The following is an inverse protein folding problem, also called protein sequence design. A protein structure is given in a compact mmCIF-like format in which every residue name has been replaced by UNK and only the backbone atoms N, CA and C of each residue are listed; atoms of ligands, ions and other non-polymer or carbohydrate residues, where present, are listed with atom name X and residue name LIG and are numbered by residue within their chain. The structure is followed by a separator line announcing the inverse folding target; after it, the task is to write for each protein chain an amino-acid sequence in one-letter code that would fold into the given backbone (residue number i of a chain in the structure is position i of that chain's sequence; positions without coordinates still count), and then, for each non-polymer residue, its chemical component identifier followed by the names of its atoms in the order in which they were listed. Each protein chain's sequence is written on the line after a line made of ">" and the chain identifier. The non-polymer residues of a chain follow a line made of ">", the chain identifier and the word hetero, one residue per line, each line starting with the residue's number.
data_IF_368323461026
#
_entry.id   IF_368323461026
#
_cell.length_a   1.000
_cell.length_b   1.000
_cell.length_c   1.000
_cell.angle_alpha   90.00
_cell.angle_beta   90.00
_cell.angle_gamma   90.00
#
_symmetry.space_group_name_H-M   'P 1'
#
loop_
_entity.id
_entity.type
_entity.pdbx_description
1 polymer ?
#
# COMPACT_ATOMS: atom_id res chain seq x y z
N UNK A 1 27.02 -20.75 -23.41
CA UNK A 1 26.54 -19.09 -24.18
C UNK A 1 26.51 -18.50 -23.09
N UNK A 2 27.34 -17.81 -22.92
CA UNK A 2 27.59 -16.48 -22.29
C UNK A 2 26.13 -15.93 -22.17
N UNK A 3 25.32 -15.33 -21.16
CA UNK A 3 24.19 -14.06 -21.33
C UNK A 3 25.07 -13.63 -20.75
N UNK A 4 25.61 -12.43 -21.58
CA UNK A 4 25.62 -11.25 -21.55
C UNK A 4 24.61 -10.22 -20.72
N UNK A 5 24.65 -10.19 -19.21
CA UNK A 5 23.80 -8.57 -18.95
C UNK A 5 23.73 -7.77 -19.80
N UNK A 6 22.71 -6.89 -19.91
CA UNK A 6 22.32 -5.97 -20.38
C UNK A 6 23.08 -5.10 -19.25
N UNK A 7 24.50 -4.02 -19.82
CA UNK A 7 24.93 -3.47 -19.10
C UNK A 7 24.56 -1.49 -18.59
N UNK A 8 23.26 -1.55 -18.72
CA UNK A 8 22.46 -0.46 -18.76
C UNK A 8 20.93 -0.44 -18.32
N UNK A 9 21.58 -0.32 -16.71
CA UNK A 9 20.37 -0.21 -15.79
C UNK A 9 19.44 0.84 -16.16
N UNK A 10 18.25 0.43 -16.39
CA UNK A 10 17.76 2.09 -16.53
C UNK A 10 17.60 3.14 -15.22
N UNK A 11 17.97 4.88 -15.92
CA UNK A 11 17.68 5.19 -14.36
C UNK A 11 16.27 5.52 -14.13
N UNK A 12 15.99 4.85 -12.75
CA UNK A 12 14.41 5.27 -12.90
C UNK A 12 14.11 6.30 -11.87
N UNK A 13 15.11 6.89 -11.15
CA UNK A 13 15.26 7.99 -10.39
C UNK A 13 15.75 8.99 -11.28
N UNK A 14 14.62 10.19 -11.67
CA UNK A 14 15.30 10.96 -11.77
C UNK A 14 16.11 12.32 -11.46
N UNK A 15 17.31 12.80 -11.72
CA UNK A 15 17.87 13.72 -11.14
C UNK A 15 17.41 14.40 -9.81
N UNK A 16 16.47 15.28 -10.61
CA UNK A 16 15.72 16.30 -9.53
C UNK A 16 15.03 15.75 -8.49
N UNK A 17 14.47 14.43 -8.58
CA UNK A 17 14.08 13.64 -7.36
C UNK A 17 15.23 13.62 -6.06
N UNK A 18 16.51 12.64 -6.91
CA UNK A 18 17.36 12.60 -5.90
C UNK A 18 17.66 14.39 -5.33
N UNK A 19 17.46 15.21 -5.81
CA UNK A 19 17.87 16.81 -4.88
C UNK A 19 16.68 16.69 -3.49
N UNK A 20 15.89 16.70 -4.28
CA UNK A 20 14.47 16.53 -3.30
C UNK A 20 14.34 15.36 -1.94
N UNK A 21 14.67 13.99 -2.38
CA UNK A 21 15.18 13.11 -1.55
C UNK A 21 16.32 13.41 -0.53
N UNK A 22 16.93 14.03 -1.17
CA UNK A 22 18.01 14.54 -0.68
C UNK A 22 18.14 15.23 0.59
N UNK A 23 17.17 16.12 0.27
CA UNK A 23 17.07 16.98 1.51
C UNK A 23 16.05 16.49 2.58
N UNK A 24 15.43 15.53 2.20
CA UNK A 24 14.26 14.59 3.42
C UNK A 24 15.42 14.11 3.90
N UNK A 25 16.33 13.04 3.19
CA UNK A 25 17.25 12.05 3.90
C UNK A 25 18.31 12.44 4.74
N UNK A 26 18.17 14.40 4.78
CA UNK A 26 19.40 14.79 5.32
C UNK A 26 19.35 14.28 6.70
N UNK A 27 20.56 13.55 7.20
CA UNK A 27 20.74 13.11 8.58
C UNK A 27 20.26 11.72 8.93
N UNK A 28 19.96 11.01 7.61
CA UNK A 28 19.81 9.17 7.56
C UNK A 28 21.17 8.63 7.23
N UNK A 29 21.30 8.03 7.96
CA UNK A 29 22.52 6.63 7.99
C UNK A 29 22.85 6.20 6.14
N UNK A 30 23.66 6.56 5.80
CA UNK A 30 24.12 6.43 4.26
C UNK A 30 23.96 4.53 4.02
N UNK A 31 23.31 4.12 5.13
CA UNK A 31 23.80 2.59 5.03
C UNK A 31 22.24 1.87 4.97
N UNK A 32 21.21 2.09 4.80
CA UNK A 32 20.16 2.13 4.58
C UNK A 32 19.64 1.59 3.59
N UNK A 33 20.87 1.85 2.44
CA UNK A 33 21.01 1.02 0.98
C UNK A 33 21.59 -0.28 0.87
N UNK A 34 21.40 -0.94 1.28
CA UNK A 34 22.16 -2.08 0.65
C UNK A 34 21.72 -2.40 -0.88
N UNK A 35 22.40 -2.51 -2.00
CA UNK A 35 22.35 -3.63 -2.84
C UNK A 35 22.58 -4.83 -2.65
N UNK A 36 22.48 -5.57 -1.46
CA UNK A 36 22.78 -6.73 -1.34
C UNK A 36 21.06 -7.60 -1.71
N UNK A 37 21.16 -8.44 -2.71
CA UNK A 37 20.20 -9.00 -3.00
C UNK A 37 19.71 -10.38 -1.73
N UNK A 38 18.66 -10.59 -1.22
CA UNK A 38 18.38 -11.50 -0.31
C UNK A 38 18.23 -12.21 -1.47
N UNK A 39 19.03 -13.77 -0.64
CA UNK A 39 18.79 -14.98 -1.66
C UNK A 39 16.98 -15.64 -0.91
N UNK A 40 16.75 -16.36 -1.73
CA UNK A 40 14.86 -16.99 -1.60
C UNK A 40 13.88 -15.78 -0.82
N UNK A 41 13.88 -14.76 -1.25
CA UNK A 41 12.51 -13.90 -0.62
C UNK A 41 11.87 -14.73 -1.28
N UNK A 42 10.50 -14.54 -0.88
CA UNK A 42 9.26 -14.54 -0.57
C UNK A 42 8.60 -13.30 -0.23
N UNK A 43 7.52 -12.83 -1.44
CA UNK A 43 6.86 -11.79 -1.03
C UNK A 43 5.57 -12.15 -0.03
N UNK A 44 5.48 -11.34 0.70
CA UNK A 44 4.04 -11.50 2.26
C UNK A 44 2.75 -11.17 1.39
N UNK A 45 1.82 -12.19 1.77
CA UNK A 45 0.33 -11.92 1.23
C UNK A 45 -0.27 -11.09 2.17
N UNK A 46 -1.49 -10.37 2.14
CA UNK A 46 -1.96 -9.44 2.60
C UNK A 46 -2.66 -10.32 3.58
N UNK A 47 -3.12 -11.53 3.62
CA UNK A 47 -3.70 -12.76 4.52
C UNK A 47 -2.83 -13.29 5.23
N UNK A 48 -1.63 -12.90 5.43
CA UNK A 48 -0.69 -13.81 6.06
C UNK A 48 -0.77 -12.65 7.14
N UNK A 49 -0.25 -13.56 8.89
CA UNK A 49 -0.27 -13.21 9.94
C UNK A 49 0.29 -12.20 10.20
N UNK A 50 -0.44 -10.94 10.50
CA UNK A 50 0.23 -9.54 10.58
C UNK A 50 -0.15 -9.12 12.03
N UNK A 51 0.63 -8.50 12.70
CA UNK A 51 1.08 -8.11 14.27
C UNK A 51 0.99 -6.80 14.18
N UNK A 52 0.54 -5.65 13.39
CA UNK A 52 0.07 -4.22 13.30
C UNK A 52 -0.14 -4.14 11.62
N UNK A 53 -0.91 -2.72 11.89
CA UNK A 53 -1.03 -1.73 10.77
C UNK A 53 -0.85 -0.73 10.91
N UNK A 54 0.21 -0.15 9.45
CA UNK A 54 0.54 0.78 8.99
C UNK A 54 -0.67 1.57 8.66
N UNK A 55 -0.75 2.80 9.11
CA UNK A 55 -2.07 4.18 8.97
C UNK A 55 -0.92 5.39 9.18
N UNK A 56 -1.66 6.66 8.18
CA UNK A 56 -1.69 7.87 8.43
C UNK A 56 -2.36 8.89 8.94
N UNK A 57 -2.02 9.91 9.44
CA UNK A 57 -2.73 10.85 10.46
C UNK A 57 -1.70 12.24 10.05
N UNK A 58 -2.14 12.67 8.13
CA UNK A 58 -1.44 14.03 7.58
C UNK A 58 -1.90 14.82 7.73
N UNK A 59 -1.36 16.08 7.77
CA UNK A 59 -1.46 17.46 7.77
C UNK A 59 -2.06 18.12 6.71
N UNK A 60 -2.39 17.34 5.45
CA UNK A 60 -2.78 17.57 4.29
C UNK A 60 -3.64 16.77 3.98
N UNK A 61 -4.76 17.82 3.38
CA UNK A 61 -6.20 17.80 2.57
C UNK A 61 -5.94 16.37 1.73
N UNK A 62 -6.22 15.03 1.19
CA UNK A 62 -6.21 14.39 0.07
C UNK A 62 -6.78 15.60 -1.34
N UNK A 63 -5.96 15.61 -2.36
CA UNK A 63 -6.50 16.09 -3.58
C UNK A 63 -6.38 17.47 -3.60
N UNK A 64 -5.61 18.47 -2.41
CA UNK A 64 -4.52 19.49 -2.01
C UNK A 64 -3.26 19.42 -2.93
N UNK A 65 -2.29 19.61 -3.50
CA UNK A 65 -1.16 20.12 -3.15
C UNK A 65 -0.38 19.62 -1.95
N UNK A 66 0.50 18.70 -2.14
CA UNK A 66 1.39 18.61 -0.78
C UNK A 66 2.33 19.56 -0.54
N UNK A 67 2.35 19.87 0.63
CA UNK A 67 3.35 20.85 1.10
C UNK A 67 4.49 20.59 1.79
N UNK A 68 5.46 20.89 2.04
CA UNK A 68 6.53 20.81 3.20
C UNK A 68 7.02 21.49 3.59
N UNK A 69 6.78 21.37 4.85
CA UNK A 69 6.47 20.41 5.73
C UNK A 69 4.88 20.06 5.62
N UNK A 70 3.65 19.56 5.89
CA UNK A 70 2.54 18.96 5.38
C UNK A 70 1.87 20.13 6.57
N UNK A 71 0.74 20.62 5.86
CA UNK A 71 0.10 21.59 6.77
C UNK A 71 -1.52 21.97 7.01
N UNK A 72 -1.94 22.16 7.86
CA UNK A 72 -3.53 21.93 7.93
C UNK A 72 -3.79 20.84 9.20
N UNK A 73 -5.43 20.91 9.02
CA UNK A 73 -6.16 20.07 10.18
C UNK A 73 -5.42 18.52 9.88
N UNK A 74 -5.04 17.66 11.07
CA UNK A 74 -4.90 16.14 10.80
C UNK A 74 -5.72 15.29 10.93
N UNK A 75 -6.31 14.85 10.07
CA UNK A 75 -7.12 13.31 10.06
C UNK A 75 -6.54 12.26 9.77
N UNK A 76 -7.31 11.06 10.39
CA UNK A 76 -7.13 9.99 9.59
C UNK A 76 -8.15 9.85 8.42
N UNK A 77 -7.70 9.30 7.40
CA UNK A 77 -8.74 8.71 5.94
C UNK A 77 -9.53 7.59 6.24
N UNK A 78 -9.47 6.66 7.00
CA UNK A 78 -9.95 5.87 7.37
C UNK A 78 -10.94 6.42 9.18
N UNK A 79 -12.28 5.31 8.81
CA UNK A 79 -12.91 5.88 10.13
C UNK A 79 -12.41 5.03 11.85
N UNK A 80 -12.54 6.19 12.84
CA UNK A 80 -12.19 5.46 14.36
C UNK A 80 -12.41 4.23 14.46
N UNK A 81 -13.86 3.73 13.85
CA UNK A 81 -13.93 2.62 14.23
C UNK A 81 -13.42 1.52 13.83
N UNK A 82 -12.65 1.64 12.19
CA UNK A 82 -11.84 0.79 11.93
C UNK A 82 -10.69 0.41 12.63
N UNK A 83 -9.81 1.49 13.30
CA UNK A 83 -8.95 1.40 14.17
C UNK A 83 -8.92 0.59 15.23
N UNK A 84 -10.15 0.76 16.25
CA UNK A 84 -10.76 0.29 17.15
C UNK A 84 -10.71 -0.87 17.11
N UNK A 85 -11.42 -1.80 15.64
CA UNK A 85 -12.04 -3.01 15.51
C UNK A 85 -10.66 -3.67 15.28
N UNK A 86 -9.94 -3.20 14.72
CA UNK A 86 -8.48 -3.85 14.26
C UNK A 86 -7.63 -4.30 15.39
N UNK A 87 -7.48 -3.51 16.77
CA UNK A 87 -7.05 -3.64 17.75
C UNK A 87 -7.77 -4.80 18.49
N UNK A 88 -9.13 -5.23 18.08
CA UNK A 88 -9.59 -6.28 18.60
C UNK A 88 -9.65 -8.01 18.00
N UNK A 89 -9.00 -7.86 17.16
CA UNK A 89 -8.81 -8.66 15.80
C UNK A 89 -8.17 -9.87 16.98
N UNK A 90 -7.10 -9.98 18.05
CA UNK A 90 -6.84 -11.09 18.67
C UNK A 90 -6.23 -11.15 20.27
N UNK A 91 -7.42 -11.52 21.11
CA UNK A 91 -7.01 -11.13 22.55
C UNK A 91 -6.03 -11.87 22.83
N UNK A 92 -5.24 -12.60 22.14
CA UNK A 92 -3.60 -13.18 22.55
C UNK A 92 -2.64 -12.08 22.17
N UNK A 93 -3.10 -11.88 21.00
CA UNK A 93 -2.39 -11.13 19.80
C UNK A 93 -2.17 -10.14 19.20
N UNK A 94 -2.40 -9.24 20.59
CA UNK A 94 -2.98 -8.08 20.07
C UNK A 94 -2.43 -7.02 18.58
N UNK A 95 -3.22 -6.65 17.70
CA UNK A 95 -2.29 -5.81 16.50
C UNK A 95 -2.06 -4.59 17.06
N UNK A 96 -0.89 -4.10 16.43
CA UNK A 96 -0.17 -2.61 17.01
C UNK A 96 -0.66 -1.95 15.99
N UNK A 97 -1.23 -0.55 16.18
CA UNK A 97 -1.64 0.55 15.19
C UNK A 97 -0.04 1.45 15.08
N UNK A 98 0.50 1.41 14.28
CA UNK A 98 1.42 2.30 13.68
C UNK A 98 0.83 3.52 12.92
N UNK A 99 1.15 4.45 13.28
CA UNK A 99 0.82 5.91 12.55
C UNK A 99 1.29 6.97 12.20
N UNK A 100 1.82 6.92 10.87
CA UNK A 100 2.32 8.27 10.25
C UNK A 100 2.32 9.54 10.71
N UNK A 101 2.90 10.26 11.67
CA UNK A 101 2.34 11.41 12.31
C UNK A 101 4.05 12.50 12.45
N UNK A 102 3.98 13.21 11.70
CA UNK A 102 5.41 14.01 11.82
C UNK A 102 5.35 15.11 13.63
N UNK A 103 4.17 15.21 13.96
CA UNK A 103 3.86 15.34 15.50
C UNK A 103 3.44 14.68 16.60
N UNK A 104 4.56 14.34 17.10
CA UNK A 104 3.84 13.32 18.22
C UNK A 104 3.50 14.06 19.41
N UNK A 105 2.96 15.28 19.40
CA UNK A 105 2.38 15.97 20.18
C UNK A 105 0.45 15.63 19.81
N UNK A 106 0.24 15.34 18.83
CA UNK A 106 -0.94 14.52 18.37
C UNK A 106 -1.41 13.18 18.95
N UNK A 107 -0.41 12.94 19.67
CA UNK A 107 -0.08 11.47 20.60
C UNK A 107 -1.81 11.64 21.33
N UNK A 108 -1.64 12.56 22.41
CA UNK A 108 -2.76 12.66 23.24
C UNK A 108 -4.08 12.73 23.03
N UNK A 109 -4.36 13.68 21.62
CA UNK A 109 -5.43 13.86 20.93
C UNK A 109 -6.37 12.73 20.35
N UNK A 110 -5.11 12.17 19.69
CA UNK A 110 -5.40 10.72 19.08
C UNK A 110 -5.84 9.58 19.71
N UNK A 111 -5.13 9.69 21.05
CA UNK A 111 -5.94 8.73 22.05
C UNK A 111 -7.12 9.07 22.50
N UNK A 112 -7.39 10.42 22.79
CA UNK A 112 -8.85 11.12 23.36
C UNK A 112 -9.52 10.54 22.45
N UNK A 113 -9.63 11.12 20.77
CA UNK A 113 -10.83 10.55 20.30
C UNK A 113 -11.29 9.21 19.92
N UNK A 114 -9.99 8.25 20.03
CA UNK A 114 -10.69 7.00 19.72
C UNK A 114 -10.70 6.44 21.05
N UNK A 115 -10.80 6.77 22.21
CA UNK A 115 -11.13 6.52 23.43
C UNK A 115 -12.63 6.83 23.33
N UNK A 116 -12.54 7.68 22.93
CA UNK A 116 -14.05 8.32 22.61
C UNK A 116 -15.07 7.32 21.90
N UNK A 117 -14.50 7.50 20.95
CA UNK A 117 -15.15 6.52 20.10
C UNK A 117 -15.31 5.33 20.36
N UNK A 118 -14.45 4.21 20.94
CA UNK A 118 -14.42 3.25 21.70
C UNK A 118 -15.26 3.13 22.52
N UNK A 119 -16.09 4.11 23.46
CA UNK A 119 -17.05 4.11 24.37
C UNK A 119 -18.03 4.21 24.09
N UNK A 120 -18.39 5.30 22.60
CA UNK A 120 -19.49 5.09 22.10
C UNK A 120 -19.92 3.79 21.68
N UNK A 121 -18.92 3.07 20.89
CA UNK A 121 -19.23 1.79 20.22
C UNK A 121 -19.22 0.65 21.48
N UNK A 122 -19.32 0.59 22.20
CA UNK A 122 -19.09 -0.29 23.37
C UNK A 122 -17.74 -1.11 23.55
N UNK A 123 -16.70 -0.53 22.93
CA UNK A 123 -15.69 -0.92 22.74
C UNK A 123 -14.30 -1.03 23.27
N UNK A 124 -12.85 -1.25 23.35
CA UNK A 124 -11.92 -1.12 24.39
C UNK A 124 -11.55 -0.73 23.44
N UNK A 125 -10.61 0.38 23.38
CA UNK A 125 -9.21 0.90 23.05
C UNK A 125 -8.15 1.10 23.67
N UNK A 126 -6.98 0.34 22.89
CA UNK A 126 -5.67 0.11 23.81
C UNK A 126 -4.53 0.86 23.44
N UNK A 127 -4.38 1.92 24.26
CA UNK A 127 -3.35 3.04 23.88
C UNK A 127 -2.10 2.53 23.63
N UNK A 128 -1.60 0.98 24.35
CA UNK A 128 -0.65 0.43 24.75
C UNK A 128 -0.24 0.24 22.82
N UNK A 129 -0.97 -0.25 21.96
CA UNK A 129 -0.48 -0.48 21.05
C UNK A 129 -1.01 0.41 20.19
N UNK A 130 -0.61 1.51 20.39
CA UNK A 130 -0.62 3.24 19.60
C UNK A 130 0.47 3.36 19.72
N UNK A 131 1.51 3.45 17.89
CA UNK A 131 2.49 3.82 18.32
C UNK A 131 2.64 5.01 17.29
N UNK A 132 3.19 6.17 17.82
CA UNK A 132 3.46 7.33 16.63
C UNK A 132 4.52 7.42 15.89
N UNK A 133 4.65 7.08 14.70
CA UNK A 133 5.95 6.67 13.61
C UNK A 133 6.32 8.45 13.47
N UNK A 134 7.26 9.14 14.06
CA UNK A 134 7.34 10.76 13.71
C UNK A 134 7.82 10.74 12.77
N UNK A 135 7.37 11.05 11.35
CA UNK A 135 7.01 11.15 9.82
C UNK A 135 5.51 11.77 9.65
N UNK A 136 6.02 12.81 8.77
CA UNK A 136 5.07 13.39 8.10
C UNK A 136 4.70 12.67 6.91
N UNK A 137 3.55 12.50 6.52
CA UNK A 137 3.07 12.12 5.24
C UNK A 137 2.14 12.88 4.06
N UNK A 138 2.30 12.92 2.56
CA UNK A 138 1.56 13.52 1.85
C UNK A 138 -0.19 13.25 1.78
N UNK A 139 -0.14 12.17 1.92
CA UNK A 139 -1.43 11.38 2.06
C UNK A 139 -1.72 10.70 3.13
N UNK A 140 -2.89 10.07 3.10
CA UNK A 140 -2.80 8.59 4.01
C UNK A 140 -3.16 7.56 3.42
N UNK A 141 -2.77 7.14 1.96
CA UNK A 141 -2.62 6.39 0.97
C UNK A 141 -1.12 5.24 1.48
N UNK A 142 -1.58 4.79 2.76
CA UNK A 142 -0.19 4.09 2.99
C UNK A 142 -0.13 2.75 2.44
N UNK A 143 -1.40 2.01 1.76
CA UNK A 143 -0.90 1.11 0.76
C UNK A 143 -0.14 1.46 -0.40
N UNK A 144 -0.05 2.60 -0.73
CA UNK A 144 1.01 2.77 -1.68
C UNK A 144 2.08 3.15 -2.33
N UNK A 145 2.71 3.73 -0.58
CA UNK A 145 4.09 3.90 -0.26
C UNK A 145 4.26 3.19 0.79
N UNK A 146 3.82 2.35 1.64
CA UNK A 146 4.03 1.39 2.26
C UNK A 146 4.98 0.18 2.01
N UNK A 147 5.66 -0.15 3.64
CA UNK A 147 6.14 -1.37 2.98
C UNK A 147 6.07 -2.34 2.24
N UNK A 148 7.04 -2.94 1.02
CA UNK A 148 6.11 -4.42 1.02
C UNK A 148 7.26 -5.22 1.13
N UNK A 149 6.74 -5.83 1.83
CA UNK A 149 7.27 -7.08 3.07
C UNK A 149 7.32 -8.33 2.45
N UNK A 150 8.94 -8.83 2.46
CA UNK A 150 9.44 -9.96 1.80
C UNK A 150 9.83 -10.53 3.45
N UNK A 151 9.96 -11.81 2.95
CA UNK A 151 10.60 -13.26 3.70
C UNK A 151 11.43 -14.26 3.33
N UNK A 152 12.60 -14.43 3.94
CA UNK A 152 13.60 -15.80 3.47
C UNK A 152 13.57 -16.47 4.69
N UNK A 153 13.12 -17.36 4.08
CA UNK A 153 12.72 -18.77 4.60
C UNK A 153 13.63 -19.51 4.73
N UNK A 154 15.45 -19.20 4.72
CA UNK A 154 16.39 -20.17 4.74
C UNK A 154 17.33 -19.11 5.90
N UNK A 155 17.01 -17.63 5.99
CA UNK A 155 17.53 -17.31 7.31
C UNK A 155 16.94 -16.68 7.80
N UNK A 156 15.50 -16.90 7.68
CA UNK A 156 14.54 -16.64 9.16
C UNK A 156 14.74 -15.18 9.40
N UNK A 157 14.71 -13.75 8.15
CA UNK A 157 14.48 -12.81 8.30
C UNK A 157 13.25 -12.23 7.37
N UNK A 158 12.82 -11.03 7.91
CA UNK A 158 11.79 -10.17 7.40
C UNK A 158 12.96 -9.19 6.24
N UNK A 159 12.30 -8.32 5.11
CA UNK A 159 12.94 -7.35 4.71
C UNK A 159 11.67 -6.25 3.64
N UNK A 160 12.23 -5.05 3.68
CA UNK A 160 11.51 -4.71 2.98
C UNK A 160 11.95 -4.25 1.64
N UNK A 161 11.41 -4.44 0.32
CA UNK A 161 11.49 -4.29 -0.77
C UNK A 161 10.70 -2.78 -1.28
N UNK A 162 11.86 -1.85 -1.43
CA UNK A 162 11.23 -0.45 -1.70
C UNK A 162 11.27 -0.24 -3.11
N UNK A 163 10.24 0.18 -3.47
CA UNK A 163 10.36 0.72 -4.80
C UNK A 163 9.73 1.78 -4.55
N UNK A 164 10.26 2.49 -5.80
CA UNK A 164 10.37 4.56 -6.06
C UNK A 164 8.49 4.30 -6.05
N UNK A 165 8.23 5.47 -5.38
CA UNK A 165 6.37 5.87 -5.09
C UNK A 165 6.29 6.56 -6.32
N UNK A 166 6.97 7.85 -5.73
CA UNK A 166 6.42 9.26 -6.92
C UNK A 166 7.94 9.53 -8.00
N UNK A 167 7.53 10.03 -9.42
CA UNK A 167 7.91 10.42 -10.04
C UNK A 167 7.69 12.28 -10.28
N UNK A 168 8.58 12.97 -11.13
CA UNK A 168 7.97 14.50 -11.03
C UNK A 168 6.31 14.60 -11.68
N UNK A 169 5.66 13.72 -11.93
CA UNK A 169 4.27 14.04 -12.32
C UNK A 169 3.23 13.18 -11.25
N UNK A 170 4.02 13.14 -10.35
CA UNK A 170 3.20 11.98 -9.39
C UNK A 170 3.55 10.42 -9.69
N UNK A 171 3.11 9.67 -8.47
CA UNK A 171 3.38 8.43 -8.19
C UNK A 171 3.09 7.66 -9.34
N UNK A 172 1.74 8.09 -9.84
CA UNK A 172 0.34 7.89 -10.92
C UNK A 172 1.09 8.14 -12.19
N UNK A 173 1.93 9.04 -12.87
CA UNK A 173 2.15 9.53 -14.08
C UNK A 173 2.11 8.33 -14.71
N UNK A 174 1.59 8.46 -16.17
CA UNK A 174 1.51 8.39 -17.38
C UNK A 174 0.39 7.68 -17.58
N UNK A 175 -0.79 7.93 -16.32
CA UNK A 175 -2.06 7.36 -16.22
C UNK A 175 -3.14 8.94 -16.67
N UNK A 176 -2.81 9.46 -16.00
CA UNK A 176 -3.50 11.08 -16.48
C UNK A 176 -3.49 11.82 -17.31
N UNK A 177 -5.06 10.99 -18.10
CA UNK A 177 -5.12 11.63 -19.11
C UNK A 177 -5.50 13.03 -19.38
N UNK A 178 -3.87 13.53 -20.24
CA UNK A 178 -3.39 14.45 -19.94
C UNK A 178 -2.21 15.51 -19.65
N UNK A 179 -1.77 14.45 -18.68
CA UNK A 179 -0.77 15.23 -17.89
C UNK A 179 0.31 15.40 -19.02
N UNK A 180 0.62 14.90 -20.13
CA UNK A 180 1.41 15.89 -20.98
C UNK A 180 1.22 16.56 -21.71
N UNK A 181 -0.49 17.54 -21.23
CA UNK A 181 -0.46 19.00 -21.88
C UNK A 181 -0.27 19.95 -20.27
N UNK A 182 0.33 19.23 -19.31
CA UNK A 182 0.56 20.33 -18.07
C UNK A 182 1.48 20.68 -17.99
N UNK A 183 1.76 22.51 -17.99
CA UNK A 183 3.02 22.51 -18.15
C UNK A 183 3.99 22.62 -16.76
N UNK A 184 4.76 22.36 -16.80
CA UNK A 184 5.82 21.88 -15.31
C UNK A 184 5.29 23.53 -14.42
N UNK A 185 4.64 23.81 -14.69
CA UNK A 185 4.23 24.99 -13.12
C UNK A 185 2.92 24.56 -12.87
N UNK A 186 2.18 24.27 -13.49
CA UNK A 186 0.36 23.89 -13.54
C UNK A 186 0.59 21.88 -13.37
N UNK A 187 1.42 21.37 -13.54
CA UNK A 187 2.04 19.61 -13.84
C UNK A 187 2.55 19.25 -12.51
N UNK A 188 3.21 19.83 -11.58
CA UNK A 188 3.43 19.47 -10.72
C UNK A 188 2.53 18.15 -9.83
N UNK A 189 1.50 17.73 -10.72
CA UNK A 189 0.57 17.22 -10.06
C UNK A 189 1.35 16.35 -9.13
N UNK A 190 0.74 15.60 -8.40
CA UNK A 190 0.99 15.00 -6.51
C UNK A 190 2.65 14.26 -6.78
N UNK A 191 3.24 15.73 -6.54
CA UNK A 191 4.46 15.04 -6.04
C UNK A 191 4.41 15.19 -4.49
N UNK A 192 5.01 13.76 -3.55
CA UNK A 192 4.59 13.30 -2.90
C UNK A 192 5.99 13.05 -2.79
N UNK A 193 6.62 13.66 -1.82
CA UNK A 193 8.09 12.82 -1.42
C UNK A 193 7.96 12.50 -0.05
N UNK A 194 7.17 12.74 0.77
CA UNK A 194 7.14 12.45 2.48
C UNK A 194 6.29 10.95 2.28
N UNK A 195 5.32 10.90 1.08
CA UNK A 195 5.07 9.28 0.96
C UNK A 195 5.96 8.87 0.22
N UNK A 196 6.81 9.16 -0.49
CA UNK A 196 8.14 8.01 -1.48
C UNK A 196 8.90 7.50 0.16
N UNK A 197 9.29 8.88 0.83
CA UNK A 197 9.85 8.59 2.09
C UNK A 197 9.38 7.63 3.13
N UNK A 198 8.02 7.07 3.41
CA UNK A 198 7.33 6.86 4.02
C UNK A 198 7.86 5.25 4.26
N UNK A 199 8.21 4.50 3.56
CA UNK A 199 8.83 3.08 3.89
C UNK A 199 10.19 2.87 4.83
N UNK A 200 10.82 4.14 4.72
CA UNK A 200 11.93 4.34 5.18
C UNK A 200 11.97 4.81 6.20
N UNK A 201 11.32 5.44 6.74
CA UNK A 201 11.16 6.12 8.18
C UNK A 201 10.32 4.99 8.78
N UNK A 202 9.62 4.59 8.17
CA UNK A 202 9.40 3.52 9.27
C UNK A 202 10.04 2.41 9.40
N UNK A 203 10.96 1.82 8.09
CA UNK A 203 11.83 0.85 8.46
C UNK A 203 13.11 1.39 9.59
N UNK A 204 13.18 2.71 9.51
CA UNK A 204 14.57 3.39 10.57
C UNK A 204 13.46 3.12 11.74
N UNK A 205 12.33 3.55 11.92
CA UNK A 205 11.58 3.62 13.26
C UNK A 205 11.82 2.01 14.06
N UNK A 206 11.31 0.91 13.13
CA UNK A 206 11.50 0.30 13.83
C UNK A 206 12.96 -0.57 13.57
N UNK A 207 13.91 -0.42 13.37
CA UNK A 207 15.29 -0.73 13.45
C UNK A 207 15.74 0.05 14.86
N UNK A 208 15.36 0.93 14.92
CA UNK A 208 16.11 1.86 15.96
C UNK A 208 15.06 3.12 17.17
N UNK A 209 14.71 1.88 17.61
CA UNK A 209 13.33 2.33 18.73
C UNK A 209 14.39 3.31 19.77
N UNK A 210 15.54 3.13 20.05
CA UNK A 210 16.16 4.27 20.64
C UNK A 210 15.66 5.62 20.44
N UNK A 211 15.52 6.12 19.22
CA UNK A 211 15.68 7.16 18.65
C UNK A 211 14.90 8.19 18.77
N UNK A 212 15.17 9.01 20.11
CA UNK A 212 14.03 10.41 20.55
C UNK A 212 14.17 10.77 19.58
N UNK A 213 12.68 11.23 18.64
CA UNK A 213 12.64 11.97 17.54
C UNK A 213 12.10 13.37 17.96
N UNK A 214 13.09 13.92 18.27
CA UNK A 214 12.99 15.29 18.51
C UNK A 214 12.59 16.20 16.92
N UNK A 215 11.72 16.71 17.18
CA UNK A 215 11.12 17.53 15.85
C UNK A 215 12.34 18.28 14.99
N UNK A 216 12.95 18.79 16.07
CA UNK A 216 14.28 20.04 15.09
C UNK A 216 15.46 19.23 14.35
N UNK A 217 15.89 17.88 15.04
CA UNK A 217 17.47 18.19 14.37
C UNK A 217 17.19 16.06 14.56
N UNK A 218 17.74 15.74 13.32
CA UNK A 218 18.12 14.49 13.13
C UNK A 218 19.71 14.31 13.75
N UNK A 219 19.95 14.53 15.48
CA UNK A 219 21.18 14.38 15.94
C UNK A 219 22.05 13.53 15.69
N UNK A 220 23.27 13.81 14.90
CA UNK A 220 24.34 12.51 14.91
C UNK A 220 25.15 11.68 16.23
N UNK A 221 24.25 12.29 17.49
CA UNK A 221 24.75 11.42 18.77
C UNK A 221 23.81 11.00 18.88
N UNK A 222 22.80 10.43 18.17
CA UNK A 222 21.43 9.08 18.30
C UNK A 222 22.18 8.40 17.76
N UNK A 223 22.70 8.36 16.98
CA UNK A 223 23.33 7.34 15.53
C UNK A 223 24.32 5.97 16.86
N UNK A 224 24.59 6.48 17.89
CA UNK A 224 25.79 5.40 18.82
C UNK A 224 24.92 4.11 19.45
N UNK A 225 23.65 3.91 19.55
CA UNK A 225 23.01 3.04 19.98
C UNK A 225 22.13 2.11 19.23
N UNK A 226 22.52 1.61 18.57
CA UNK A 226 21.67 1.08 17.41
C UNK A 226 21.20 -0.28 18.32
N UNK A 227 20.06 -0.57 18.33
CA UNK A 227 19.66 -2.08 18.56
C UNK A 227 20.45 -3.02 18.45
N UNK A 228 20.61 -4.04 19.17
CA UNK A 228 21.56 -5.43 18.62
C UNK A 228 20.78 -6.28 18.60
N UNK A 229 19.08 -6.31 18.20
CA UNK A 229 18.42 -6.91 17.29
C UNK A 229 18.10 -6.17 16.15
N UNK A 230 18.51 -6.71 14.67
CA UNK A 230 18.17 -6.12 13.64
C UNK A 230 16.49 -6.60 13.23
N UNK A 231 15.72 -6.05 13.00
CA UNK A 231 14.37 -6.24 13.39
C UNK A 231 13.82 -6.69 11.76
N UNK A 232 14.86 -6.33 10.58
CA UNK A 232 14.27 -6.18 9.37
C UNK A 232 15.44 -6.01 8.72
N UNK A 233 15.73 -6.89 7.33
CA UNK A 233 16.50 -5.51 6.18
C UNK A 233 15.57 -4.49 5.65
N UNK A 234 16.72 -4.07 4.65
CA UNK A 234 16.09 -2.81 3.28
C UNK A 234 16.47 -3.01 2.36
N UNK A 235 15.68 -3.47 1.50
CA UNK A 235 16.46 -3.19 -0.23
C UNK A 235 15.81 -2.30 -0.92
N UNK A 236 16.32 -1.77 -2.26
CA UNK A 236 16.25 -1.05 -3.28
C UNK A 236 15.70 -2.35 -4.23
N UNK A 237 14.83 -2.15 -5.01
CA UNK A 237 14.17 -2.62 -6.05
C UNK A 237 14.70 -2.01 -7.40
N UNK A 238 14.89 -0.25 -7.15
CA UNK A 238 15.06 -0.20 -8.80
C UNK A 238 14.01 -0.20 -9.33
N UNK A 239 12.91 -0.29 -8.66
CA UNK A 239 11.14 -0.51 -9.92
C UNK A 239 10.88 0.76 -9.37
N UNK A 240 9.71 1.83 -10.09
CA UNK A 240 8.82 2.57 -10.16
C UNK A 240 7.42 1.59 -9.64
N UNK A 241 7.09 1.50 -8.48
CA UNK A 241 5.92 0.66 -8.11
C UNK A 241 4.54 1.31 -7.17
N UNK A 242 3.33 0.68 -7.27
CA UNK A 242 2.61 1.30 -6.17
C UNK A 242 2.07 0.25 -5.44
N UNK A 243 1.88 -0.10 -4.20
CA UNK A 243 1.38 -1.03 -3.68
C UNK A 243 -0.17 -1.32 -3.58
N UNK A 244 -0.74 -0.58 -4.43
CA UNK A 244 -2.42 -0.74 -4.83
C UNK A 244 -2.79 -1.10 -5.89
N UNK A 245 -1.15 -1.03 -6.94
CA UNK A 245 -1.09 -2.06 -7.80
C UNK A 245 -0.69 -3.39 -7.72
N UNK A 246 -0.76 -3.89 -6.55
CA UNK A 246 0.15 -5.29 -6.42
C UNK A 246 -0.55 -5.74 -5.73
N UNK A 247 -1.14 -7.31 -6.09
CA UNK A 247 -1.50 -8.14 -5.40
C UNK A 247 -0.47 -9.74 -5.00
N UNK A 248 -0.18 -10.35 -3.92
CA UNK A 248 0.87 -11.45 -4.57
C UNK A 248 -0.51 -12.65 -3.68
N UNK A 249 0.15 -14.07 -3.86
CA UNK A 249 -1.04 -14.99 -3.49
C UNK A 249 -0.07 -15.67 -2.29
N UNK A 250 1.40 -15.43 -2.00
CA UNK A 250 2.38 -16.02 -1.08
C UNK A 250 3.04 -16.73 -1.65
N UNK A 251 2.71 -17.60 -2.17
CA UNK A 251 3.32 -18.79 -3.27
C UNK A 251 4.32 -18.49 -4.45
N UNK A 252 4.46 -17.15 -4.55
CA UNK A 252 5.34 -16.47 -5.36
C UNK A 252 4.58 -16.13 -7.07
N UNK A 253 3.23 -16.14 -6.70
CA UNK A 253 2.87 -15.49 -8.15
C UNK A 253 2.73 -14.14 -7.40
N UNK A 254 2.33 -13.33 -8.53
CA UNK A 254 1.99 -11.40 -8.87
C UNK A 254 1.26 -11.43 -9.37
N UNK A 255 0.03 -10.38 -9.55
CA UNK A 255 -0.76 -10.09 -10.22
C UNK A 255 -0.66 -8.50 -10.00
N UNK A 256 -0.67 -7.34 -11.23
CA UNK A 256 -0.90 -6.04 -11.43
C UNK A 256 -1.72 -5.55 -12.73
N UNK A 257 -2.23 -4.56 -12.82
CA UNK A 257 -2.30 -3.86 -13.58
C UNK A 257 -1.18 -3.80 -14.55
N UNK A 258 -1.53 -2.73 -16.50
CA UNK A 258 -0.17 -2.92 -17.02
C UNK A 258 0.37 -1.34 -16.33
N UNK A 259 0.42 -0.42 -15.37
CA UNK A 259 0.39 0.21 -14.72
C UNK A 259 2.09 0.31 -14.41
N UNK A 260 2.34 -0.92 -14.20
CA UNK A 260 3.98 -1.18 -13.81
C UNK A 260 5.06 -1.47 -15.00
N UNK A 261 4.06 -1.57 -16.08
CA UNK A 261 4.87 -1.35 -17.42
C UNK A 261 5.43 0.18 -17.93
N UNK A 262 4.13 0.70 -17.72
CA UNK A 262 3.83 2.46 -18.07
C UNK A 262 5.35 3.25 -16.98
N UNK A 263 5.29 2.76 -15.66
CA UNK A 263 5.66 3.39 -14.46
C UNK A 263 7.44 3.20 -14.79
N UNK A 264 7.59 2.09 -15.31
CA UNK A 264 9.27 1.72 -15.66
C UNK A 264 9.55 2.15 -16.85
N UNK A 265 9.36 3.33 -17.35
CA UNK A 265 10.01 3.94 -19.05
C UNK A 265 8.76 3.35 -20.36
N UNK A 266 8.06 2.64 -19.79
CA UNK A 266 6.90 2.79 -21.35
C UNK A 266 6.49 4.09 -21.91
N UNK A 267 7.07 4.59 -22.72
CA UNK A 267 6.75 5.91 -23.46
C UNK A 267 5.22 5.86 -23.95
N UNK A 268 3.94 5.40 -23.29
CA UNK A 268 2.95 5.04 -24.18
C UNK A 268 1.34 5.80 -23.57
N UNK A 269 0.91 7.04 -23.87
CA UNK A 269 -0.56 7.29 -23.11
C UNK A 269 -1.39 5.82 -23.30
N UNK A 270 -1.03 4.46 -23.96
CA UNK A 270 -2.21 3.77 -24.01
C UNK A 270 -1.42 2.00 -24.07
N UNK A 271 -0.96 1.50 -23.19
CA UNK A 271 -0.44 0.63 -23.05
C UNK A 271 -0.86 -0.32 -23.72
N UNK A 272 -1.74 -0.73 -24.52
CA UNK A 272 -2.62 -1.50 -25.39
C UNK A 272 -1.58 -1.20 -26.66
N UNK A 273 -1.95 0.13 -27.12
CA UNK A 273 -1.28 0.17 -28.38
C UNK A 273 0.11 -0.09 -28.74
N UNK A 274 1.21 -0.25 -27.55
CA UNK A 274 2.18 -0.41 -27.16
C UNK A 274 2.51 -2.16 -27.47
N UNK A 275 1.85 -2.55 -26.66
CA UNK A 275 2.09 -4.18 -26.78
C UNK A 275 1.59 -4.63 -28.02
N UNK A 276 0.69 -4.14 -28.84
CA UNK A 276 0.35 -4.58 -29.53
C UNK A 276 1.37 -4.26 -31.12
N UNK A 277 1.81 -3.05 -30.92
CA UNK A 277 3.04 -2.21 -31.97
C UNK A 277 4.43 -2.95 -31.73
N UNK A 278 4.89 -2.72 -30.39
CA UNK A 278 6.37 -3.34 -30.04
C UNK A 278 6.05 -3.99 -29.21
N UNK A 279 5.95 -5.11 -29.31
CA UNK A 279 5.20 -6.67 -28.18
C UNK A 279 6.72 -7.01 -27.66
N UNK A 280 8.11 -6.76 -28.62
CA UNK A 280 8.94 -7.38 -28.27
C UNK A 280 9.98 -5.99 -26.90
N UNK A 281 9.74 -4.66 -27.07
CA UNK A 281 9.81 -4.29 -26.40
C UNK A 281 9.20 -4.26 -25.03
N UNK A 282 7.72 -4.76 -24.98
CA UNK A 282 7.00 -4.74 -23.74
C UNK A 282 7.69 -6.15 -23.08
N UNK A 283 7.92 -7.23 -23.71
CA UNK A 283 8.29 -8.04 -23.28
C UNK A 283 9.83 -7.79 -22.23
N UNK A 284 11.19 -7.13 -22.97
CA UNK A 284 12.19 -7.09 -22.30
C UNK A 284 11.75 -6.03 -21.40
N UNK A 285 11.05 -5.01 -21.16
CA UNK A 285 10.56 -4.35 -19.99
C UNK A 285 9.82 -5.19 -18.67
N UNK A 286 8.92 -6.13 -19.22
CA UNK A 286 8.31 -7.24 -18.55
C UNK A 286 9.54 -8.13 -17.88
N UNK A 287 10.54 -8.43 -18.72
CA UNK A 287 11.42 -9.20 -18.00
C UNK A 287 12.31 -8.46 -17.28
N UNK A 288 12.86 -7.40 -17.29
CA UNK A 288 13.90 -6.78 -16.13
C UNK A 288 12.98 -6.30 -14.87
N UNK A 289 11.48 -6.12 -15.25
CA UNK A 289 9.93 -6.16 -13.93
C UNK A 289 10.30 -7.28 -13.09
N UNK A 290 10.03 -8.32 -14.07
CA UNK A 290 9.66 -10.11 -13.26
C UNK A 290 11.41 -10.02 -12.54
N UNK A 291 12.68 -9.89 -13.51
CA UNK A 291 13.74 -10.12 -12.76
C UNK A 291 14.09 -9.44 -11.30
N UNK A 292 13.95 -8.15 -11.27
CA UNK A 292 14.12 -7.03 -10.02
C UNK A 292 12.99 -7.81 -8.65
N UNK A 293 11.58 -8.07 -9.21
CA UNK A 293 10.95 -8.85 -8.33
C UNK A 293 11.08 -10.16 -8.20
N UNK A 294 11.99 -11.18 -9.05
CA UNK A 294 12.22 -12.77 -8.59
C UNK A 294 13.35 -12.28 -7.34
N UNK A 295 14.24 -11.11 -7.84
CA UNK A 295 15.66 -11.22 -7.22
C UNK A 295 15.16 -10.60 -6.11
N UNK A 296 14.05 -9.21 -5.57
CA UNK A 296 14.10 -8.78 -4.15
C UNK A 296 12.78 -9.66 -3.70
N UNK A 297 12.01 -10.24 -4.49
CA UNK A 297 10.71 -10.64 -3.85
C UNK A 297 10.55 -12.08 -3.71
N UNK A 298 11.07 -12.48 -5.06
CA UNK A 298 10.81 -13.99 -4.88
C UNK A 298 9.52 -14.68 -5.94
N UNK A 299 9.52 -13.64 -6.69
CA UNK A 299 8.31 -13.86 -7.63
C UNK A 299 8.60 -14.65 -8.57
N UNK A 300 7.95 -15.70 -9.10
CA UNK A 300 8.27 -17.02 -10.11
C UNK A 300 7.17 -16.14 -11.33
N UNK A 301 6.34 -16.17 -11.21
CA UNK A 301 5.04 -15.78 -12.08
C UNK A 301 4.62 -14.67 -11.71
N UNK A 302 4.26 -13.57 -13.12
CA UNK A 302 3.86 -12.63 -12.76
C UNK A 302 2.27 -12.55 -14.20
N UNK A 303 1.11 -11.78 -13.44
CA UNK A 303 0.31 -11.53 -14.34
C UNK A 303 0.20 -10.05 -14.83
N UNK A 304 0.27 -9.55 -15.83
CA UNK A 304 -0.15 -8.28 -15.83
C UNK A 304 -1.24 -8.24 -16.82
N UNK A 305 -2.11 -7.33 -16.34
CA UNK A 305 -3.52 -7.19 -16.87
C UNK A 305 -4.20 -5.96 -17.47
N UNK A 306 -5.10 -5.86 -17.80
CA UNK A 306 -5.77 -4.75 -18.51
C UNK A 306 -6.32 -4.27 -17.24
N UNK A 307 -6.07 -2.74 -17.29
CA UNK A 307 -7.39 -2.24 -16.33
C UNK A 307 -8.46 -2.10 -17.12
N UNK A 308 -9.70 -3.06 -16.22
CA UNK A 308 -10.79 -2.41 -16.56
C UNK A 308 -11.74 -1.77 -16.69
N UNK A 309 -11.53 -0.81 -15.45
CA UNK A 309 -12.00 0.24 -15.57
C UNK A 309 -11.90 1.70 -15.99
N UNK A 310 -10.67 1.36 -16.84
CA UNK A 310 -9.81 2.41 -17.31
C UNK A 310 -9.67 4.09 -16.51
N UNK A 311 -9.82 3.36 -15.39
CA UNK A 311 -9.36 4.47 -13.89
C UNK A 311 -8.21 5.12 -14.35
N UNK A 312 -8.11 6.68 -14.08
CA UNK A 312 -6.85 7.92 -13.58
C UNK A 312 -6.04 6.54 -12.73
N UNK A 313 -6.10 6.50 -11.92
CA UNK A 313 -4.92 5.34 -10.99
C UNK A 313 -4.44 4.13 -11.78
N UNK A 314 -5.50 3.25 -12.07
CA UNK A 314 -5.04 2.16 -13.02
C UNK A 314 -4.84 0.52 -11.48
N UNK A 315 -5.22 0.65 -10.39
CA UNK A 315 -4.93 0.26 -9.72
C UNK A 315 -5.54 -1.52 -9.52
N UNK A 316 -4.95 -2.50 -9.22
CA UNK A 316 -5.53 -3.65 -9.13
C UNK A 316 -6.80 -3.87 -8.08
N UNK A 317 -5.89 -3.16 -6.89
CA UNK A 317 -7.17 -3.37 -5.71
C UNK A 317 -8.40 -3.02 -5.90
N UNK A 318 -8.67 -2.27 -7.12
CA UNK A 318 -9.70 -1.09 -7.66
C UNK A 318 -10.96 -2.07 -7.99
N UNK A 319 -10.47 -3.30 -8.79
CA UNK A 319 -11.21 -4.41 -9.04
C UNK A 319 -10.59 -5.52 -8.87
N UNK A 320 -9.94 -6.09 -8.06
CA UNK A 320 -9.12 -7.65 -7.97
C UNK A 320 -8.61 -7.93 -6.61
N UNK A 321 -8.65 -8.67 -6.14
CA UNK A 321 -8.00 -9.40 -4.66
C UNK A 321 -7.59 -10.59 -4.51
N UNK A 322 -6.37 -11.22 -3.94
CA UNK A 322 -6.26 -12.44 -3.68
C UNK A 322 -6.48 -12.46 -2.26
N UNK A 323 -7.54 -13.27 -1.83
CA UNK A 323 -8.03 -13.44 -0.33
C UNK A 323 -7.32 -14.65 -0.05
N UNK A 324 -6.75 -15.56 -0.74
CA UNK A 324 -6.10 -16.36 0.01
C UNK A 324 -4.98 -17.42 -1.10
N UNK A 325 -4.20 -18.38 -0.95
CA UNK A 325 -3.51 -18.69 -1.75
C UNK A 325 -4.27 -19.13 -3.10
N UNK A 326 -5.16 -20.23 -2.90
CA UNK A 326 -6.34 -19.93 -3.94
C UNK A 326 -7.05 -19.59 -4.31
N UNK A 327 -7.03 -18.25 -4.01
CA UNK A 327 -9.16 -17.71 -3.81
C UNK A 327 -8.28 -16.49 -4.48
N UNK A 328 -9.13 -15.78 -5.55
CA UNK A 328 -9.19 -14.70 -5.97
C UNK A 328 -10.37 -14.22 -5.80
N UNK A 329 -11.01 -13.10 -5.39
CA UNK A 329 -12.31 -11.89 -6.02
C UNK A 329 -11.66 -11.26 -7.06
N UNK A 330 -12.61 -10.91 -7.63
CA UNK A 330 -12.71 -10.17 -8.84
C UNK A 330 -14.36 -9.64 -9.08
N UNK A 331 -14.59 -8.17 -9.41
CA UNK A 331 -15.16 -6.94 -9.54
C UNK A 331 -16.58 -7.58 -10.33
N UNK A 332 -17.66 -7.56 -10.50
CA UNK A 332 -18.47 -6.95 -11.75
C UNK A 332 -18.88 -6.16 -11.56
N UNK A 333 -19.00 -4.95 -12.81
CA UNK A 333 -20.00 -3.93 -13.02
C UNK A 333 -20.91 -3.63 -13.35
N UNK A 334 -21.78 -2.83 -13.71
CA UNK A 334 -22.79 -2.74 -14.25
C UNK A 334 -22.96 -2.07 -15.77
N UNK A 335 -21.35 -1.56 -15.83
CA UNK A 335 -21.38 -1.43 -17.37
C UNK A 335 -20.55 -2.27 -17.79
N UNK A 336 -21.52 -2.53 -18.80
CA UNK A 336 -21.27 -3.81 -19.50
C UNK A 336 -19.58 -4.42 -20.47
N UNK A 337 -19.26 -2.94 -20.65
CA UNK A 337 -17.79 -3.12 -21.67
C UNK A 337 -16.88 -3.36 -20.09
N UNK A 338 -16.97 -2.89 -19.48
CA UNK A 338 -16.01 -3.18 -18.58
C UNK A 338 -16.19 -4.25 -17.79
N UNK A 339 -17.64 -4.79 -17.55
CA UNK A 339 -17.91 -6.17 -17.04
C UNK A 339 -17.43 -7.33 -17.88
N UNK A 340 -17.78 -7.08 -19.08
CA UNK A 340 -16.65 -8.09 -20.38
C UNK A 340 -15.42 -8.03 -20.40
N UNK A 341 -14.26 -7.12 -19.29
CA UNK A 341 -12.98 -7.29 -19.41
C UNK A 341 -12.78 -7.80 -17.69
N UNK A 342 -13.57 -7.40 -17.04
CA UNK A 342 -13.74 -8.33 -15.61
C UNK A 342 -14.28 -9.88 -16.01
N UNK A 343 -14.57 -10.11 -16.94
CA UNK A 343 -15.38 -11.24 -17.52
C UNK A 343 -14.10 -12.05 -17.12
N UNK A 344 -13.26 -11.43 -18.61
CA UNK A 344 -12.12 -12.27 -18.95
C UNK A 344 -10.54 -12.32 -17.93
N UNK A 345 -10.97 -11.62 -17.48
CA UNK A 345 -9.69 -11.65 -16.07
C UNK A 345 -10.22 -12.62 -15.10
N UNK A 346 -11.51 -12.87 -14.78
CA UNK A 346 -12.12 -13.83 -13.80
C UNK A 346 -11.88 -15.30 -14.86
N UNK A 347 -12.25 -15.43 -16.14
CA UNK A 347 -11.93 -16.75 -16.24
C UNK A 347 -10.08 -17.13 -16.88
N UNK A 348 -9.40 -15.96 -16.84
CA UNK A 348 -8.03 -16.45 -16.61
C UNK A 348 -7.65 -17.13 -15.27
N UNK A 349 -7.64 -15.62 -14.05
CA UNK A 349 -7.48 -16.59 -13.08
C UNK A 349 -8.25 -17.92 -12.52
N UNK A 350 -9.83 -18.01 -12.95
CA UNK A 350 -10.33 -19.80 -13.16
C UNK A 350 -9.38 -20.69 -13.45
N UNK A 351 -8.54 -20.22 -13.80
CA UNK A 351 -7.16 -21.58 -14.94
C UNK A 351 -6.95 -22.16 -13.30
N UNK A 352 -6.49 -21.19 -12.27
CA UNK A 352 -5.31 -21.51 -11.24
C UNK A 352 -5.74 -21.24 -9.99
N UNK A 353 -7.12 -20.62 -9.56
CA UNK A 353 -8.21 -20.14 -8.42
C UNK A 353 -9.47 -20.14 -8.56
N UNK A 354 -9.99 -20.31 -7.58
CA UNK A 354 -11.40 -20.17 -7.25
C UNK A 354 -11.44 -18.90 -7.46
N UNK A 355 -12.08 -18.52 -8.07
CA UNK A 355 -12.80 -17.03 -8.27
C UNK A 355 -14.40 -16.88 -7.87
N UNK A 356 -14.24 -15.84 -6.91
CA UNK A 356 -15.52 -15.00 -6.23
C UNK A 356 -15.49 -13.87 -6.61
N UNK A 357 -16.75 -13.15 -7.04
CA UNK A 357 -17.35 -12.31 -7.70
C UNK A 357 -18.11 -11.56 -6.44
N UNK A 358 -17.89 -10.14 -6.88
CA UNK A 358 -18.52 -9.32 -5.98
C UNK A 358 -18.70 -8.07 -6.82
N UNK A 359 -20.22 -7.57 -6.90
CA UNK A 359 -20.69 -6.65 -7.54
C UNK A 359 -20.22 -4.96 -7.22
N UNK A 360 -19.86 -4.47 -7.81
CA UNK A 360 -19.62 -3.04 -7.59
C UNK A 360 -20.21 -2.21 -8.68
N UNK A 361 -20.98 -1.16 -8.24
CA UNK A 361 -21.78 -0.31 -9.92
C UNK A 361 -20.77 0.44 -10.63
N UNK A 362 -20.36 1.31 -10.49
CA UNK A 362 -19.20 1.54 -10.99
C UNK A 362 -18.12 1.56 -10.63
N UNK A 363 -16.75 1.47 -11.43
CA UNK A 363 -15.81 1.56 -10.68
C UNK A 363 -14.74 2.86 -11.63
N UNK A 364 -15.37 4.18 -11.22
CA UNK A 364 -14.81 5.06 -11.07
C UNK A 364 -14.70 6.21 -9.75
N UNK A 365 -14.85 7.68 -9.94
CA UNK A 365 -15.04 8.61 -9.41
C UNK A 365 -15.69 9.34 -9.63
N UNK A 366 -16.78 9.52 -9.31
CA UNK A 366 -18.11 10.49 -9.41
C UNK A 366 -17.34 12.04 -9.73
N UNK A 367 -17.97 12.20 -10.52
CA UNK A 367 -17.81 13.89 -10.97
C UNK A 367 -18.82 14.67 -10.08
N UNK A 368 -19.08 15.81 -9.22
CA UNK A 368 -19.69 16.25 -8.44
C UNK A 368 -21.29 16.49 -9.15
N UNK A 369 -21.48 16.33 -10.32
CA UNK A 369 -23.00 16.38 -10.80
C UNK A 369 -23.41 14.87 -11.25
N UNK A 370 -22.72 14.02 -10.82
CA UNK A 370 -23.16 12.18 -11.27
C UNK A 370 -23.26 11.79 -9.62
N UNK A 371 -24.48 10.41 -9.88
CA UNK A 371 -25.11 10.29 -8.98
C UNK A 371 -24.04 9.33 -8.17
N UNK A 372 -24.05 9.39 -6.78
CA UNK A 372 -22.67 8.41 -5.74
C UNK A 372 -23.22 7.01 -6.56
N UNK A 373 -21.74 6.24 -5.98
CA UNK A 373 -21.67 4.69 -6.77
C UNK A 373 -21.35 4.06 -5.21
N UNK A 374 -21.45 2.75 -5.62
CA UNK A 374 -21.11 1.98 -4.66
C UNK A 374 -19.48 1.90 -4.38
N UNK A 375 -19.46 1.50 -2.62
CA UNK A 375 -17.99 1.63 -2.38
C UNK A 375 -17.49 0.27 -3.09
N UNK A 376 -15.81 0.62 -3.56
CA UNK A 376 -15.04 -0.35 -4.14
C UNK A 376 -15.19 -1.55 -3.26
N UNK A 377 -15.73 -2.80 -3.03
CA UNK A 377 -15.52 -3.57 -2.19
C UNK A 377 -14.83 -4.88 -2.81
N UNK A 378 -13.89 -4.46 -3.63
CA UNK A 378 -12.70 -5.41 -3.41
C UNK A 378 -11.57 -4.84 -2.43
N UNK A 379 -11.93 -3.06 -2.37
CA UNK A 379 -11.39 -2.32 -1.44
C UNK A 379 -11.19 -2.51 0.29
N UNK A 380 -11.37 -4.21 0.26
CA UNK A 380 -11.49 -4.36 1.75
C UNK A 380 -9.95 -4.39 2.53
N UNK A 381 -10.02 -4.91 3.83
CA UNK A 381 -9.01 -5.08 4.39
C UNK A 381 -8.79 -6.12 4.92
N UNK A 382 -8.52 -7.22 4.90
CA UNK A 382 -8.00 -8.46 5.22
C UNK A 382 -6.80 -8.46 6.13
N UNK A 383 -7.66 -8.81 7.62
CA UNK A 383 -6.17 -9.01 8.40
C UNK A 383 -6.55 -9.96 9.70
N UNK A 384 -5.95 -11.28 9.30
CA UNK A 384 -5.66 -12.26 10.52
C UNK A 384 -6.67 -13.08 10.08
N UNK A 385 -7.78 -13.37 11.04
CA UNK A 385 -9.19 -13.98 10.69
C UNK A 385 -10.48 -13.14 10.62
N UNK A 386 -9.90 -11.81 10.16
CA UNK A 386 -11.44 -10.78 10.14
C UNK A 386 -10.94 -10.44 8.57
N UNK A 387 -12.33 -10.20 7.92
CA UNK A 387 -12.12 -8.83 6.51
C UNK A 387 -13.23 -7.85 7.22
N UNK A 388 -12.47 -6.83 7.10
CA UNK A 388 -13.25 -5.70 6.72
C UNK A 388 -13.19 -5.31 5.61
N UNK A 389 -14.84 -5.28 5.32
CA UNK A 389 -15.62 -4.63 3.94
C UNK A 389 -16.42 -3.06 3.63
N UNK A 390 -15.72 -2.06 3.04
CA UNK A 390 -16.17 -1.03 3.12
C UNK A 390 -17.98 -1.39 2.69
N UNK A 391 -18.80 -0.34 3.26
CA UNK A 391 -20.37 -0.39 3.04
C UNK A 391 -19.97 1.28 2.33
N UNK A 392 -21.43 0.86 1.43
CA UNK A 392 -21.71 2.04 0.10
C UNK A 392 -22.86 2.89 1.49
N UNK A 393 -23.62 2.32 1.95
CA UNK A 393 -24.41 2.44 3.49
C UNK A 393 -26.04 3.63 2.69
N UNK A 394 -26.32 4.10 3.20
CA UNK A 394 -27.84 4.60 2.65
C UNK A 394 -28.52 4.47 1.02
N UNK A 395 -29.03 4.11 0.97
CA UNK A 395 -29.66 3.49 -0.62
C UNK A 395 -28.97 2.31 -1.21
N UNK A 396 -27.81 2.01 -0.61
CA UNK A 396 -27.54 0.47 -1.12
C UNK A 396 -27.19 -0.50 -0.30
N UNK A 397 -27.84 -0.73 0.93
CA UNK A 397 -27.68 -1.50 2.12
C UNK A 397 -28.02 -3.28 1.05
N UNK A 398 -28.37 -3.27 0.41
CA UNK A 398 -28.57 -4.03 -0.32
C UNK A 398 -27.93 -5.13 -1.31
N UNK A 399 -26.26 -3.98 -2.01
CA UNK A 399 -25.38 -4.27 -2.39
C UNK A 399 -24.47 -4.22 -1.25
N UNK A 400 -24.65 -3.89 -0.57
CA UNK A 400 -23.56 -3.96 0.95
C UNK A 400 -23.76 -5.63 1.68
N UNK A 401 -25.00 -6.02 1.39
CA UNK A 401 -25.23 -7.16 2.07
C UNK A 401 -24.74 -7.97 1.19
N UNK A 402 -24.82 -8.10 -0.13
CA UNK A 402 -24.55 -9.18 -1.07
C UNK A 402 -23.00 -9.12 -1.03
N UNK A 403 -22.15 -8.26 -1.00
CA UNK A 403 -21.12 -7.69 -0.71
C UNK A 403 -20.27 -8.62 0.62
N UNK A 404 -21.01 -8.51 1.50
CA UNK A 404 -20.72 -9.14 2.66
C UNK A 404 -21.15 -10.77 2.40
N UNK A 405 -21.91 -11.18 2.13
CA UNK A 405 -22.44 -12.71 1.82
C UNK A 405 -21.43 -13.27 0.70
N UNK A 406 -20.73 -12.75 -0.36
CA UNK A 406 -19.94 -12.83 -1.11
C UNK A 406 -18.47 -13.16 -0.15
N UNK A 407 -17.87 -11.96 0.49
CA UNK A 407 -17.15 -12.37 1.36
C UNK A 407 -17.24 -13.64 2.29
N UNK A 408 -18.47 -14.09 3.41
CA UNK A 408 -18.68 -15.31 4.26
C UNK A 408 -18.99 -16.50 3.31
N UNK A 409 -19.41 -16.50 1.99
CA UNK A 409 -19.45 -17.70 0.76
C UNK A 409 -17.74 -18.05 0.66
N UNK A 410 -16.83 -17.10 0.13
CA UNK A 410 -15.32 -17.40 0.11
C UNK A 410 -14.35 -17.77 1.35
N UNK A 411 -14.72 -16.48 2.15
CA UNK A 411 -13.78 -17.22 3.69
C UNK A 411 -14.50 -17.59 4.81
N UNK A 412 -15.11 -18.63 4.74
CA UNK A 412 -16.03 -19.35 5.71
C UNK A 412 -15.40 -19.12 7.38
N UNK A 413 -14.44 -19.49 7.04
CA UNK A 413 -14.15 -19.23 8.40
C UNK A 413 -13.22 -18.03 9.20
N UNK A 414 -13.51 -16.82 8.36
CA UNK A 414 -13.31 -15.81 8.32
C UNK A 414 -14.19 -14.56 9.00
N UNK A 415 -14.48 -14.13 10.27
CA UNK A 415 -15.12 -12.81 10.67
C UNK A 415 -15.24 -11.54 10.02
N UNK A 416 -16.99 -12.08 9.07
CA UNK A 416 -16.92 -10.39 7.66
C UNK A 416 -17.86 -9.36 8.47
N UNK A 417 -16.90 -8.14 8.97
CA UNK A 417 -16.88 -6.93 9.23
C UNK A 417 -17.20 -5.69 8.02
N UNK A 418 -18.45 -5.36 8.34
CA UNK A 418 -18.96 -4.23 7.43
C UNK A 418 -18.15 -2.65 8.10
N UNK A 419 -18.03 -1.61 7.46
CA UNK A 419 -17.33 -0.44 7.99
C UNK A 419 -17.91 0.64 6.81
N UNK A 420 -18.23 1.33 7.35
CA UNK A 420 -19.19 2.50 7.13
C UNK A 420 -17.79 3.78 6.61
N UNK A 421 -18.34 4.39 5.99
CA UNK A 421 -16.60 5.42 5.84
C UNK A 421 -17.09 6.69 6.71
N UNK A 422 -16.21 7.30 6.88
CA UNK A 422 -15.67 8.57 7.42
C UNK A 422 -16.57 9.54 6.58
N UNK A 423 -17.65 10.79 6.88
CA UNK A 423 -18.35 11.28 6.25
C UNK A 423 -17.26 12.50 5.32
N UNK A 424 -16.29 12.71 6.13
CA UNK A 424 -15.08 13.81 5.96
C UNK A 424 -14.26 13.51 4.30
N UNK A 425 -14.04 11.87 4.76
CA UNK A 425 -13.48 11.30 3.67
C UNK A 425 -14.23 9.21 3.30
N UNK A 426 -15.21 9.69 2.31
CA UNK A 426 -16.37 8.31 1.72
C UNK A 426 -15.68 7.58 1.53
N UNK A 427 -15.78 6.17 1.03
CA UNK A 427 -15.34 5.19 -0.12
C UNK A 427 -16.10 5.77 -0.96
N UNK A 428 -14.92 5.45 -2.17
CA UNK A 428 -15.15 5.70 -3.23
C UNK A 428 -14.76 4.68 -4.48
N UNK A 429 -15.85 3.92 -5.19
CA UNK A 429 -15.46 3.23 -6.35
C UNK A 429 -14.33 2.65 -6.34
N UNK A 430 -13.27 3.27 -6.05
CA UNK A 430 -11.44 3.07 -6.40
C UNK A 430 -10.65 2.61 -5.25
N UNK A 431 -11.13 3.78 -3.81
CA UNK A 431 -10.68 4.13 -2.43
C UNK A 431 -11.11 3.70 -1.81
N UNK A 432 -10.87 2.56 -1.08
CA UNK A 432 -11.99 2.44 -0.19
C UNK A 432 -10.02 2.10 1.56
N UNK A 433 -10.75 1.00 2.44
CA UNK A 433 -9.81 0.82 3.72
C UNK A 433 -8.37 0.32 2.71
N UNK A 434 -8.54 -0.87 1.83
CA UNK A 434 -7.20 -1.51 1.62
C UNK A 434 -6.28 -0.01 1.12
N UNK A 435 -6.37 0.88 0.44
CA UNK A 435 -5.61 2.05 0.11
C UNK A 435 -5.21 2.68 0.97
N UNK A 436 -5.83 2.56 2.00
CA UNK A 436 -5.52 3.36 2.97
C UNK A 436 -4.85 2.90 5.06
N UNK A 437 -4.86 1.67 4.11
CA UNK A 437 -3.66 0.89 5.19
C UNK A 437 -2.85 -0.16 4.86
N UNK A 438 -1.71 -0.48 5.83
CA UNK A 438 -0.59 -1.38 5.27
C UNK A 438 -0.71 -2.06 6.19
N UNK A 439 -0.59 -3.76 5.85
CA UNK A 439 -0.01 -4.82 6.92
C UNK A 439 1.30 -4.79 7.72
N UNK A 440 1.70 -4.82 8.53
CA UNK A 440 3.03 -5.33 9.38
C UNK A 440 3.11 -7.17 9.93
N UNK A 441 3.45 -7.65 9.18
CA UNK A 441 3.89 -9.10 9.36
C UNK A 441 4.09 -9.19 11.08
N UNK A 442 3.66 -10.39 11.62
CA UNK A 442 3.41 -10.80 12.76
C UNK A 442 4.90 -10.51 13.30
N UNK A 443 5.73 -11.10 13.01
CA UNK A 443 7.35 -11.67 13.47
C UNK A 443 8.09 -10.38 13.41
N UNK A 444 7.34 -9.30 12.61
CA UNK A 444 8.43 -7.98 12.69
C UNK A 444 7.65 -7.29 13.76
N UNK A 445 7.05 -7.42 14.20
CA UNK A 445 6.28 -6.96 15.16
C UNK A 445 7.01 -7.38 16.62
N UNK A 446 6.81 -8.70 16.25
CA UNK A 446 7.76 -9.99 17.65
C UNK A 446 8.65 -9.09 17.75
N UNK A 447 9.53 -8.75 17.21
CA UNK A 447 11.12 -8.71 16.77
C UNK A 447 11.33 -7.08 17.41
N UNK A 448 10.64 -6.47 16.83
CA UNK A 448 10.83 -4.89 17.57
C UNK A 448 10.28 -5.24 18.87
N UNK A 449 9.39 -5.60 19.24
CA UNK A 449 8.68 -5.63 21.12
C UNK A 449 10.12 -6.33 21.60
N UNK A 450 10.52 -7.16 21.14
CA UNK A 450 11.88 -7.70 21.87
C UNK A 450 13.00 -6.90 21.71
N UNK A 451 13.09 -6.15 20.44
CA UNK A 451 14.02 -5.32 20.49
C UNK A 451 13.86 -4.25 21.08
N UNK A 452 12.55 -3.41 21.96
CA UNK A 452 12.13 -2.69 22.90
C UNK A 452 12.84 -3.24 23.93
N UNK A 453 12.51 -4.33 24.47
CA UNK A 453 13.20 -4.79 25.69
C UNK A 453 14.24 -5.01 26.34
N UNK A 454 15.08 -4.81 25.33
CA UNK A 454 16.21 -5.21 25.37
C UNK A 454 17.28 -4.22 25.57
N UNK A 455 16.63 -3.08 25.42
CA UNK A 455 17.16 -1.79 25.56
C UNK A 455 16.32 -1.41 26.67
N UNK A 456 15.85 -1.74 27.72
CA UNK A 456 15.23 -1.03 29.35
C UNK A 456 16.23 -1.70 30.05
N UNK A 457 16.90 -0.59 30.63
CA UNK A 457 18.10 -0.92 31.70
C UNK A 457 18.07 -2.03 32.56
#
# INVERSE_FOLDING_TARGET
>A
MSMTTPNKRPTLVPNYLASAVSRLTEGLPNKVYHNDTPSFANAIAEFAPMGGVLIAYPGTIPGEQPQLPPSGPRAFGIPNELIIRMQQNESNNPVHIFVMCGDVSQKQHIEKELTQTATELGLVFNSENLHIVPWDTDTFWTRDYGPWWTYNKNSDYYAIAKHTYTTLGGGEVGLVEGAENVSPKEGLGIFRPNDDYGAVKFSDYLNNPIRQWNKARWHKDALTKLSPIKVHNFFYTGLLDVGGNYMVDGEGNIASSYLVATQNELPTKNEHDLYAKCPAIFEERMNYVLEQLNRFMGIQSYRVLTDPSGTYIGHIDCWGKFLAKDKVLIAQSENAEINKKLDLIADNFAQEYKVSRVFCQNMYIPKADEPATTAAYTNSLILNDYVYVPLSGKGYEQYDQDALNTYRTALPNHTIVGIDSKPEFPWLGTDAMHCRTRGVPRKVVENWLSSLQAIQP
#
